data_IF_584147867822
#
_entry.id   IF_584147867822
#
_cell.length_a   1.000
_cell.length_b   1.000
_cell.length_c   1.000
_cell.angle_alpha   90.00
_cell.angle_beta   90.00
_cell.angle_gamma   90.00
#
_symmetry.space_group_name_H-M   'P 1'
#
loop_
_entity.id
_entity.type
_entity.pdbx_description
1 polymer ?
#
# COMPACT_ATOMS: atom_id res chain seq x y z
N UNK A 1 -26.96 13.61 -16.38
CA UNK A 1 -26.90 12.50 -16.54
C UNK A 1 -26.80 12.30 -15.32
N UNK A 2 -27.58 11.04 -14.69
CA UNK A 2 -27.45 10.62 -13.41
C UNK A 2 -26.27 9.99 -12.77
N UNK A 3 -25.56 10.85 -11.77
CA UNK A 3 -23.97 10.71 -11.18
C UNK A 3 -23.86 9.00 -10.44
N UNK A 4 -25.43 8.46 -10.30
CA UNK A 4 -25.63 6.88 -10.41
C UNK A 4 -25.41 6.33 -11.19
N UNK A 5 -25.48 6.57 -12.61
CA UNK A 5 -25.51 5.36 -13.52
C UNK A 5 -23.85 5.78 -13.82
N UNK A 6 -23.29 6.86 -14.12
CA UNK A 6 -21.82 7.25 -14.22
C UNK A 6 -21.16 6.01 -12.98
N UNK A 7 -21.44 6.36 -12.07
CA UNK A 7 -20.96 5.29 -11.43
C UNK A 7 -20.44 3.69 -11.20
N UNK A 8 -21.72 3.23 -11.72
CA UNK A 8 -22.09 1.97 -11.86
C UNK A 8 -21.68 1.81 -13.50
N UNK A 9 -21.41 2.64 -14.21
CA UNK A 9 -21.26 2.12 -15.40
C UNK A 9 -18.78 1.99 -15.52
N UNK A 10 -18.66 3.34 -14.80
CA UNK A 10 -17.24 3.00 -14.32
C UNK A 10 -16.88 1.90 -13.34
N UNK A 11 -17.43 1.31 -12.91
CA UNK A 11 -17.92 -0.17 -12.12
C UNK A 11 -17.85 -1.20 -13.65
N UNK A 12 -18.32 -1.00 -14.12
CA UNK A 12 -18.62 -2.25 -15.27
C UNK A 12 -17.59 -2.19 -16.06
N UNK A 13 -16.74 -1.26 -16.38
CA UNK A 13 -15.89 -1.16 -16.90
C UNK A 13 -14.38 -1.45 -16.94
N UNK A 14 -14.22 -1.94 -15.06
CA UNK A 14 -13.22 -1.92 -14.51
C UNK A 14 -13.21 -3.28 -14.06
N UNK A 15 -14.64 -3.88 -13.67
CA UNK A 15 -14.72 -5.31 -13.30
C UNK A 15 -14.76 -6.44 -14.55
N UNK A 16 -13.91 -7.02 -14.68
CA UNK A 16 -14.33 -7.92 -16.00
C UNK A 16 -15.00 -9.11 -15.14
N UNK A 17 -15.48 -9.42 -13.93
CA UNK A 17 -16.63 -9.67 -14.19
C UNK A 17 -17.89 -9.39 -14.14
N UNK A 18 -18.27 -8.22 -14.40
CA UNK A 18 -19.22 -7.73 -14.79
C UNK A 18 -20.17 -7.49 -16.10
N UNK A 19 -21.09 -8.31 -15.86
CA UNK A 19 -21.58 -8.55 -17.30
C UNK A 19 -23.05 -7.54 -17.81
N UNK A 20 -23.03 -6.79 -16.83
CA UNK A 20 -24.05 -5.35 -17.27
C UNK A 20 -23.94 -4.16 -16.48
N UNK A 21 -24.18 -3.02 -16.74
CA UNK A 21 -24.73 -1.86 -15.74
C UNK A 21 -25.56 -2.30 -14.97
N UNK A 22 -26.70 -3.03 -14.68
CA UNK A 22 -27.79 -3.37 -14.38
C UNK A 22 -27.22 -4.21 -13.45
N UNK A 23 -26.66 -5.12 -13.65
CA UNK A 23 -26.10 -5.82 -12.52
C UNK A 23 -25.08 -5.45 -11.66
N UNK A 24 -24.07 -4.24 -12.12
CA UNK A 24 -23.85 -3.55 -10.84
C UNK A 24 -24.74 -2.88 -10.14
N UNK A 25 -26.22 -2.41 -10.57
CA UNK A 25 -27.05 -1.68 -9.73
C UNK A 25 -27.64 -2.84 -9.08
N UNK A 26 -28.19 -3.85 -9.05
CA UNK A 26 -28.72 -4.10 -8.71
C UNK A 26 -28.45 -5.51 -7.45
N UNK A 27 -26.91 -5.79 -7.73
CA UNK A 27 -26.39 -7.41 -7.00
C UNK A 27 -25.09 -6.54 -6.48
N UNK A 28 -24.21 -5.60 -6.55
CA UNK A 28 -23.34 -5.61 -5.92
C UNK A 28 -23.19 -5.01 -5.06
N UNK A 29 -22.75 -5.29 -3.90
CA UNK A 29 -22.86 -4.96 -2.40
C UNK A 29 -22.34 -3.84 -2.53
N UNK A 30 -20.54 -3.61 -3.09
CA UNK A 30 -19.70 -2.07 -2.95
C UNK A 30 -20.43 -0.96 -3.27
N UNK A 31 -21.27 -1.21 -4.83
CA UNK A 31 -22.15 -0.12 -4.80
C UNK A 31 -23.46 0.45 -4.17
N UNK A 32 -23.71 -0.62 -4.21
CA UNK A 32 -25.06 -0.36 -2.64
C UNK A 32 -24.40 0.35 -1.80
N UNK A 33 -23.58 -0.23 -0.80
CA UNK A 33 -22.79 0.59 0.27
C UNK A 33 -22.58 1.92 -0.18
N UNK A 34 -21.85 2.41 -0.85
CA UNK A 34 -21.40 3.80 -1.47
C UNK A 34 -22.95 4.44 -1.58
N UNK A 35 -23.68 4.07 -2.15
CA UNK A 35 -24.96 4.99 -2.45
C UNK A 35 -26.01 5.00 -0.82
N UNK A 36 -25.68 4.28 -0.24
CA UNK A 36 -26.26 4.28 1.13
C UNK A 36 -25.53 5.37 2.14
N UNK A 37 -24.07 5.27 1.85
CA UNK A 37 -23.18 6.32 2.60
C UNK A 37 -23.53 7.91 1.81
N UNK A 38 -23.87 7.84 0.49
CA UNK A 38 -23.78 9.24 0.10
C UNK A 38 -24.91 9.62 0.85
N UNK A 39 -26.38 9.10 1.06
CA UNK A 39 -27.64 9.61 1.75
C UNK A 39 -27.37 9.75 2.91
N UNK A 40 -26.39 8.89 3.91
CA UNK A 40 -25.94 9.32 5.34
C UNK A 40 -24.76 10.46 5.36
N UNK A 41 -24.21 10.61 4.31
CA UNK A 41 -23.14 11.77 4.53
C UNK A 41 -24.10 13.27 4.29
N UNK A 42 -25.11 12.98 3.60
CA UNK A 42 -26.45 14.40 3.17
C UNK A 42 -26.65 14.73 5.12
N UNK A 43 -26.53 13.74 5.23
CA UNK A 43 -27.40 13.46 6.67
C UNK A 43 -26.88 13.97 7.71
N UNK A 44 -25.46 13.59 7.73
CA UNK A 44 -24.10 14.05 8.85
C UNK A 44 -24.03 15.55 8.52
N UNK A 45 -24.12 15.92 6.89
CA UNK A 45 -23.21 17.40 6.91
C UNK A 45 -24.92 18.16 7.02
N UNK A 46 -25.65 18.08 7.65
CA UNK A 46 -26.99 18.68 8.13
C UNK A 46 -26.69 19.07 9.44
N UNK A 47 -26.14 18.15 10.53
CA UNK A 47 -26.20 17.93 11.60
C UNK A 47 -27.35 16.73 11.92
N UNK A 48 -28.14 15.95 11.15
CA UNK A 48 -28.53 15.18 11.40
C UNK A 48 -27.37 13.54 12.01
N UNK A 49 -27.15 13.68 12.74
CA UNK A 49 -25.86 12.77 13.24
C UNK A 49 -26.66 11.13 13.65
N UNK A 50 -28.11 11.22 14.46
CA UNK A 50 -28.13 10.35 14.81
C UNK A 50 -28.85 9.25 13.51
N UNK A 51 -29.54 10.06 12.51
CA UNK A 51 -30.42 8.96 11.54
C UNK A 51 -28.89 8.65 10.63
N UNK A 52 -28.29 9.68 10.52
CA UNK A 52 -27.00 9.42 9.65
C UNK A 52 -26.12 7.80 10.00
N UNK A 53 -26.05 7.87 11.45
CA UNK A 53 -25.45 6.87 12.00
C UNK A 53 -26.33 5.40 11.88
N UNK A 54 -27.53 5.78 11.59
CA UNK A 54 -28.60 4.61 11.68
C UNK A 54 -28.78 3.48 10.29
N UNK A 55 -28.12 4.79 9.01
CA UNK A 55 -28.22 4.10 7.52
C UNK A 55 -27.23 3.90 7.49
N UNK A 56 -25.73 4.46 8.20
CA UNK A 56 -24.76 3.54 8.12
C UNK A 56 -24.81 2.68 8.72
N UNK A 57 -25.07 2.65 10.15
CA UNK A 57 -24.91 0.60 10.58
C UNK A 57 -26.24 0.06 9.90
N UNK A 58 -27.43 0.20 8.86
CA UNK A 58 -28.39 -0.33 8.40
C UNK A 58 -27.20 -0.69 7.13
N UNK A 59 -26.73 -0.06 6.54
CA UNK A 59 -25.80 -0.43 5.00
C UNK A 59 -24.77 -1.17 5.71
N UNK A 60 -24.24 -1.43 6.90
CA UNK A 60 -23.14 -2.16 7.31
C UNK A 60 -23.92 -3.58 7.26
N UNK A 61 -24.76 -3.72 8.10
CA UNK A 61 -25.86 -4.93 8.20
C UNK A 61 -25.64 -5.58 7.15
N UNK A 62 -26.37 -4.73 6.02
CA UNK A 62 -26.81 -5.44 4.52
C UNK A 62 -25.75 -5.42 3.60
N UNK A 63 -24.56 -5.23 4.30
CA UNK A 63 -23.50 -4.94 2.76
C UNK A 63 -22.07 -5.83 3.33
N UNK A 64 -21.79 -5.27 4.79
CA UNK A 64 -20.36 -5.88 4.91
C UNK A 64 -19.28 -4.87 4.91
N UNK A 65 -19.96 -3.57 4.43
CA UNK A 65 -19.20 -2.68 3.86
C UNK A 65 -19.15 -1.69 5.41
N UNK A 66 -18.17 -1.31 6.46
CA UNK A 66 -18.66 -0.02 7.24
C UNK A 66 -17.72 0.95 6.64
N UNK A 67 -18.97 2.06 6.51
CA UNK A 67 -18.70 3.66 6.02
C UNK A 67 -19.17 4.67 7.49
N UNK A 68 -18.02 5.28 7.74
CA UNK A 68 -18.71 6.42 8.65
C UNK A 68 -19.00 7.90 7.97
N UNK A 69 -20.31 8.31 8.40
CA UNK A 69 -21.32 9.35 7.38
C UNK A 69 -20.27 10.39 7.32
N UNK A 70 -19.55 10.77 8.24
CA UNK A 70 -18.28 12.02 8.33
C UNK A 70 -17.35 11.52 7.45
N UNK A 71 -16.80 10.47 6.68
CA UNK A 71 -16.14 10.51 5.65
C UNK A 71 -16.21 11.19 4.49
N UNK A 72 -15.22 11.57 3.93
CA UNK A 72 -15.74 12.01 2.56
C UNK A 72 -15.23 11.26 0.87
N UNK A 73 -15.68 11.18 0.40
CA UNK A 73 -15.69 9.94 -0.61
C UNK A 73 -15.53 10.71 -1.84
N UNK A 74 -14.70 10.69 -3.08
CA UNK A 74 -14.92 11.31 -4.40
C UNK A 74 -15.78 10.42 -5.63
N UNK A 75 -15.60 10.85 -6.88
CA UNK A 75 -16.21 9.93 -7.53
C UNK A 75 -16.24 8.76 -7.67
N UNK A 76 -16.70 8.05 -8.42
CA UNK A 76 -16.60 6.71 -8.47
C UNK A 76 -15.76 6.11 -8.02
N UNK A 77 -16.06 5.71 -6.66
CA UNK A 77 -15.06 4.49 -5.87
C UNK A 77 -15.85 3.27 -6.19
N UNK A 78 -15.04 2.69 -6.34
CA UNK A 78 -14.72 0.60 -6.72
C UNK A 78 -14.37 0.21 -5.90
N UNK A 79 -15.58 -0.43 -5.13
CA UNK A 79 -15.84 -1.17 -3.50
C UNK A 79 -16.36 -3.06 -4.37
N UNK A 80 -15.00 -3.79 -4.45
CA UNK A 80 -14.73 -5.36 -4.83
C UNK A 80 -14.98 -6.17 -3.87
N UNK A 81 -16.05 -6.66 -3.75
CA UNK A 81 -16.26 -8.03 -2.74
C UNK A 81 -16.86 -7.18 -1.49
N UNK A 82 -16.45 -6.01 -0.81
CA UNK A 82 -17.21 -5.18 -0.11
C UNK A 82 -16.99 -5.94 1.77
N UNK A 83 -16.88 -6.82 1.48
CA UNK A 83 -16.92 -7.75 3.52
C UNK A 83 -15.69 -7.37 3.71
N UNK A 84 -16.01 -6.91 5.30
CA UNK A 84 -15.26 -6.46 5.82
C UNK A 84 -14.27 -5.47 6.07
N UNK A 85 -14.72 -4.59 4.71
CA UNK A 85 -14.46 -3.26 4.72
C UNK A 85 -14.32 -1.94 5.85
N UNK A 86 -13.73 -1.53 6.36
CA UNK A 86 -14.03 -0.01 7.55
C UNK A 86 -13.22 1.04 6.79
N UNK A 87 -14.09 2.26 7.15
CA UNK A 87 -13.59 3.31 6.58
C UNK A 87 -14.40 4.48 7.48
N UNK A 88 -13.13 4.93 8.45
CA UNK A 88 -13.40 5.67 9.62
C UNK A 88 -13.88 7.17 9.11
N UNK A 89 -14.35 7.68 10.74
CA UNK A 89 -15.18 9.25 10.08
C UNK A 89 -13.94 10.24 9.70
N UNK A 90 -12.71 10.63 9.52
CA UNK A 90 -11.96 11.87 9.32
C UNK A 90 -11.37 11.13 8.01
N UNK A 91 -11.93 9.81 7.38
CA UNK A 91 -10.76 9.19 6.17
C UNK A 91 -11.53 10.47 4.71
N UNK A 92 -10.58 10.59 4.06
CA UNK A 92 -10.77 11.60 2.39
C UNK A 92 -10.39 10.43 1.92
N UNK A 93 -11.31 10.22 0.61
CA UNK A 93 -10.43 9.57 -0.55
C UNK A 93 -10.95 9.71 -1.82
N UNK A 94 -10.13 10.23 -2.41
CA UNK A 94 -10.20 10.57 -4.14
C UNK A 94 -10.98 10.06 -5.15
N UNK A 95 -10.61 10.41 -6.35
CA UNK A 95 -11.60 9.90 -7.27
C UNK A 95 -11.00 8.81 -8.07
N UNK A 96 -11.88 7.97 -8.46
CA UNK A 96 -11.74 6.70 -9.05
C UNK A 96 -10.58 5.58 -8.42
N UNK A 97 -10.79 5.24 -6.97
CA UNK A 97 -10.54 4.64 -6.19
C UNK A 97 -10.58 3.25 -6.48
N UNK A 98 -10.08 2.48 -6.28
CA UNK A 98 -10.89 1.00 -6.07
C UNK A 98 -10.31 0.32 -4.80
N UNK A 99 -11.37 -0.20 -4.01
CA UNK A 99 -11.06 -0.33 -2.79
C UNK A 99 -11.18 -2.41 -2.72
N UNK A 100 -10.51 -3.08 -2.34
CA UNK A 100 -10.96 -5.10 -2.59
C UNK A 100 -11.29 -4.88 -0.72
N UNK A 101 -12.38 -5.82 -0.18
CA UNK A 101 -12.80 -6.07 0.89
C UNK A 101 -11.80 -6.57 1.92
N UNK A 102 -11.88 -6.45 3.02
CA UNK A 102 -11.16 -6.51 4.03
C UNK A 102 -10.02 -5.44 4.51
N UNK A 103 -10.23 -4.24 3.55
CA UNK A 103 -9.65 -2.89 4.23
C UNK A 103 -9.60 -2.54 4.88
N UNK A 104 -8.88 -1.84 5.53
CA UNK A 104 -9.27 -0.39 6.36
C UNK A 104 -8.70 0.60 6.16
N UNK A 105 -9.14 1.83 6.25
CA UNK A 105 -8.47 3.33 6.75
C UNK A 105 -9.27 3.64 7.97
N UNK A 106 -8.27 3.30 8.94
CA UNK A 106 -8.39 3.65 10.39
C UNK A 106 -7.20 4.21 10.93
N UNK A 107 -7.69 4.85 12.07
CA UNK A 107 -7.18 5.90 12.27
C UNK A 107 -6.16 5.12 13.59
N UNK A 108 -4.90 6.11 14.36
CA UNK A 108 -4.05 5.45 15.23
C UNK A 108 -4.03 6.24 16.16
N UNK A 109 -4.28 5.60 17.47
CA UNK A 109 -4.62 6.52 18.92
C UNK A 109 -6.10 6.72 19.59
N UNK A 110 -5.93 7.93 20.53
CA UNK A 110 -7.00 8.66 21.15
C UNK A 110 -7.69 9.98 20.54
N UNK A 111 -6.93 10.33 19.43
CA UNK A 111 -6.47 11.79 19.29
C UNK A 111 -8.40 12.36 18.51
N UNK A 112 -8.78 13.30 19.41
CA UNK A 112 -9.30 14.21 18.92
C UNK A 112 -9.17 14.92 17.88
N UNK A 113 -9.65 14.66 16.32
CA UNK A 113 -9.94 15.15 14.80
C UNK A 113 -9.42 14.34 14.17
N UNK A 114 -8.66 15.13 12.61
CA UNK A 114 -8.36 14.21 11.83
C UNK A 114 -7.05 13.45 12.50
N UNK A 115 -7.45 11.74 11.92
CA UNK A 115 -6.68 10.84 12.26
C UNK A 115 -6.65 9.43 11.68
N UNK A 116 -7.38 9.43 10.72
CA UNK A 116 -7.58 8.60 9.72
C UNK A 116 -7.42 9.10 8.07
N UNK A 117 -6.90 8.19 7.21
CA UNK A 117 -5.51 8.22 5.99
C UNK A 117 -6.61 9.73 4.83
N UNK A 118 -5.77 10.36 4.19
CA UNK A 118 -6.00 10.68 3.33
C UNK A 118 -5.96 10.16 1.93
N UNK A 119 -6.57 9.64 0.82
CA UNK A 119 -6.08 8.64 -0.15
C UNK A 119 -6.53 9.24 -1.19
N UNK A 120 -5.12 9.88 -1.88
CA UNK A 120 -5.47 10.50 -3.37
C UNK A 120 -6.07 9.84 -4.38
N UNK A 121 -6.01 10.21 -5.49
CA UNK A 121 -7.49 9.79 -6.78
C UNK A 121 -6.49 8.31 -7.71
N UNK A 122 -7.14 7.96 -8.05
CA UNK A 122 -6.69 6.53 -8.72
C UNK A 122 -5.89 5.60 -8.17
N UNK A 123 -6.08 5.49 -6.71
CA UNK A 123 -5.38 4.51 -5.91
C UNK A 123 -6.35 3.68 -5.64
N UNK A 124 -4.98 2.27 -6.05
CA UNK A 124 -5.71 0.66 -5.90
C UNK A 124 -5.16 0.39 -4.40
N UNK A 125 -6.14 -0.28 -3.71
CA UNK A 125 -6.02 -0.70 -2.32
C UNK A 125 -6.61 -2.34 -2.44
N UNK A 126 -5.72 -3.37 -2.45
CA UNK A 126 -5.53 -4.64 -2.18
C UNK A 126 -6.22 -4.98 -1.02
N UNK A 127 -6.81 -6.02 -1.41
CA UNK A 127 -7.57 -6.92 -0.29
C UNK A 127 -6.82 -6.92 0.97
N UNK A 128 -7.27 -6.80 1.95
CA UNK A 128 -6.62 -6.64 3.61
C UNK A 128 -6.00 -5.98 3.66
N UNK A 129 -5.39 -4.94 3.03
CA UNK A 129 -4.69 -3.83 3.54
C UNK A 129 -5.24 -2.90 4.48
N UNK A 130 -3.90 -3.04 5.18
CA UNK A 130 -4.64 -1.92 6.43
C UNK A 130 -3.65 -0.23 6.53
N UNK A 131 -4.61 0.50 6.30
CA UNK A 131 -3.78 1.85 6.38
C UNK A 131 -4.15 2.99 7.53
N UNK A 132 -3.27 3.04 8.40
CA UNK A 132 -3.58 3.33 10.23
C UNK A 132 -3.14 4.87 10.23
N UNK A 133 -3.73 5.79 10.38
CA UNK A 133 -3.42 7.38 10.54
C UNK A 133 -4.01 8.50 10.00
N UNK A 134 -3.47 9.64 10.28
CA UNK A 134 -3.92 10.87 9.75
C UNK A 134 -2.54 11.20 8.65
N UNK A 135 -2.30 10.55 7.30
CA UNK A 135 -1.39 10.74 6.30
C UNK A 135 -1.96 10.45 4.92
N UNK A 136 -1.10 11.05 3.98
CA UNK A 136 -1.31 11.13 2.88
C UNK A 136 -0.83 9.74 2.02
N UNK A 137 -1.97 9.08 1.14
CA UNK A 137 -1.63 8.04 0.11
C UNK A 137 -1.67 9.26 -0.97
N UNK A 138 -0.39 8.83 -2.18
CA UNK A 138 -0.24 9.87 -2.86
C UNK A 138 -1.23 9.30 -4.44
N UNK A 139 -1.73 10.09 -5.19
CA UNK A 139 -1.86 9.62 -6.28
C UNK A 139 -1.67 8.16 -7.58
N UNK A 140 -2.50 7.62 -7.80
CA UNK A 140 -1.97 6.01 -8.83
C UNK A 140 -0.93 5.18 -7.97
N UNK A 141 -0.94 5.55 -6.21
CA UNK A 141 -0.55 4.19 -5.19
C UNK A 141 -1.01 3.04 -5.43
N UNK A 142 -0.45 2.07 -4.90
CA UNK A 142 -0.83 0.36 -5.19
C UNK A 142 -0.50 0.15 -3.55
N UNK A 143 -1.67 -0.03 -2.92
CA UNK A 143 -1.47 -0.85 -2.17
C UNK A 143 -1.05 -2.40 -2.04
N UNK A 144 -0.35 -2.85 -1.63
CA UNK A 144 -0.29 -4.38 -1.71
C UNK A 144 -1.57 -6.03 -0.91
N UNK A 145 -1.92 -6.58 -0.98
CA UNK A 145 -2.26 -7.13 -0.17
C UNK A 145 -2.01 -7.51 1.02
N UNK A 146 -2.78 -7.10 2.29
CA UNK A 146 -2.63 -7.48 3.05
C UNK A 146 -1.43 -6.59 4.14
N UNK A 147 -1.08 -4.83 3.47
CA UNK A 147 0.22 -4.29 3.45
C UNK A 147 -0.29 -3.55 4.57
N UNK A 148 0.59 -3.28 5.74
CA UNK A 148 -0.09 -2.20 6.97
C UNK A 148 1.21 -1.09 6.63
N UNK A 149 -0.02 0.10 6.00
CA UNK A 149 0.97 0.87 5.78
C UNK A 149 0.55 2.47 6.81
N UNK A 150 1.75 2.31 7.43
CA UNK A 150 1.60 3.66 8.65
C UNK A 150 2.37 4.70 8.51
N UNK A 151 2.98 5.20 7.47
CA UNK A 151 3.92 6.11 6.67
C UNK A 151 3.16 7.04 5.50
N UNK A 152 3.72 8.21 5.43
CA UNK A 152 3.00 8.89 3.95
C UNK A 152 3.44 7.65 2.90
N UNK A 153 2.60 7.96 1.59
CA UNK A 153 3.03 7.22 0.31
C UNK A 153 3.36 8.28 -0.42
N UNK A 154 4.44 8.15 -1.82
CA UNK A 154 4.40 9.28 -2.42
C UNK A 154 3.43 9.06 -3.39
N UNK A 155 2.94 9.54 -4.49
CA UNK A 155 2.41 9.07 -5.89
C UNK A 155 3.00 8.23 -6.56
N UNK A 156 2.40 7.20 -7.78
CA UNK A 156 2.78 6.55 -8.30
C UNK A 156 3.72 5.66 -7.55
N UNK A 157 3.68 5.09 -6.15
CA UNK A 157 3.88 3.70 -5.52
C UNK A 157 3.45 3.10 -5.80
N UNK A 158 3.84 1.28 -5.36
CA UNK A 158 3.36 0.30 -4.80
C UNK A 158 4.28 0.33 -3.49
N UNK A 159 3.25 -0.27 -2.55
CA UNK A 159 3.63 -0.76 -0.97
C UNK A 159 3.37 -1.85 -0.67
N UNK A 160 4.26 -2.89 0.29
CA UNK A 160 3.83 -3.95 0.31
C UNK A 160 4.54 -4.22 1.74
N UNK A 161 3.80 -5.56 2.22
CA UNK A 161 4.59 -6.27 3.34
C UNK A 161 3.72 -5.45 4.35
N UNK A 162 4.23 -5.66 5.92
CA UNK A 162 4.21 -5.61 6.63
C UNK A 162 5.31 -5.29 8.18
N UNK A 163 5.74 -3.83 8.63
CA UNK A 163 4.83 -3.03 8.13
C UNK A 163 5.38 -2.67 6.37
N UNK A 164 4.25 -1.99 5.95
CA UNK A 164 4.51 -1.85 4.56
C UNK A 164 5.75 -0.70 4.25
N UNK A 165 6.59 -1.19 2.82
CA UNK A 165 7.67 -0.62 2.25
C UNK A 165 7.45 -0.19 0.91
N UNK A 166 7.41 0.89 0.72
CA UNK A 166 7.73 1.43 -1.20
C UNK A 166 8.42 0.48 -1.54
N UNK A 167 7.88 -0.57 -2.93
CA UNK A 167 8.39 -0.63 -4.23
C UNK A 167 8.51 -0.27 -5.50
N UNK A 168 9.90 0.44 -5.75
CA UNK A 168 9.56 0.74 -6.95
C UNK A 168 9.94 -0.15 -8.25
N UNK A 169 8.94 -0.19 -9.33
CA UNK A 169 9.40 -1.10 -10.77
C UNK A 169 10.11 -0.33 -11.57
N UNK A 170 11.50 -0.26 -11.13
CA UNK A 170 12.19 -0.23 -12.17
C UNK A 170 12.04 0.80 -13.30
N UNK A 171 12.16 2.19 -12.64
CA UNK A 171 12.00 3.49 -13.19
C UNK A 171 10.64 3.22 -14.50
N UNK A 172 9.47 2.49 -14.22
CA UNK A 172 8.39 2.56 -15.44
C UNK A 172 7.51 2.92 -14.42
N UNK A 173 6.31 4.17 -15.35
CA UNK A 173 5.57 4.82 -14.67
C UNK A 173 4.45 3.19 -14.83
N UNK A 174 4.07 3.33 -13.07
CA UNK A 174 2.79 2.10 -13.20
C UNK A 174 1.74 2.98 -13.85
N UNK A 175 1.07 2.37 -14.62
CA UNK A 175 -0.43 2.78 -15.43
C UNK A 175 -1.57 2.63 -14.57
N UNK A 176 -2.21 3.41 -15.22
CA UNK A 176 -3.45 3.92 -14.09
C UNK A 176 -4.08 2.68 -13.49
N UNK A 177 -4.84 2.55 -12.96
CA UNK A 177 -5.15 1.77 -11.62
C UNK A 177 -5.94 0.53 -11.83
N UNK A 178 -5.79 0.24 -13.61
CA UNK A 178 -6.69 -0.72 -13.90
C UNK A 178 -5.56 -2.36 -14.01
N UNK A 179 -4.35 -2.60 -13.97
CA UNK A 179 -3.27 -3.87 -13.94
C UNK A 179 -3.67 -4.07 -12.86
N UNK A 180 -4.22 -5.12 -12.30
CA UNK A 180 -4.56 -6.12 -11.41
C UNK A 180 -3.20 -6.84 -11.78
N UNK A 181 -1.99 -6.61 -11.32
CA UNK A 181 -0.99 -7.49 -11.48
C UNK A 181 -0.35 -7.84 -9.77
N UNK A 182 -1.19 -8.84 -8.96
CA UNK A 182 -0.66 -8.87 -7.82
C UNK A 182 0.41 -9.91 -8.04
N UNK A 183 0.68 -10.59 -9.11
CA UNK A 183 2.05 -11.62 -8.66
C UNK A 183 3.05 -10.82 -8.42
N UNK A 184 3.48 -10.49 -9.97
CA UNK A 184 4.76 -9.89 -10.01
C UNK A 184 5.42 -8.75 -9.44
N UNK A 185 5.33 -7.93 -7.36
CA UNK A 185 5.62 -7.08 -7.41
C UNK A 185 6.93 -7.49 -6.17
N UNK A 186 7.62 -6.56 -6.09
CA UNK A 186 8.78 -7.16 -5.70
C UNK A 186 8.94 -7.02 -4.03
N UNK A 187 9.49 -8.28 -3.78
CA UNK A 187 9.47 -8.56 -2.26
C UNK A 187 10.66 -7.72 -1.41
N UNK A 188 10.37 -6.46 -0.93
CA UNK A 188 11.52 -5.78 0.12
C UNK A 188 12.48 -6.74 1.03
N UNK A 189 12.11 -7.43 1.63
CA UNK A 189 13.09 -8.31 2.09
C UNK A 189 13.75 -9.18 1.23
N UNK A 190 13.56 -9.73 0.25
CA UNK A 190 14.56 -10.38 -0.98
C UNK A 190 15.32 -9.33 -1.38
N UNK A 191 14.63 -8.28 -1.37
CA UNK A 191 16.09 -7.18 -1.87
C UNK A 191 17.15 -6.83 -0.70
N UNK A 192 16.66 -6.76 0.32
CA UNK A 192 17.52 -6.63 1.50
C UNK A 192 18.77 -7.85 1.57
N UNK A 193 18.38 -8.64 1.57
CA UNK A 193 19.05 -9.62 1.42
C UNK A 193 19.74 -10.05 0.51
N UNK A 194 19.47 -9.76 -0.59
CA UNK A 194 20.31 -9.66 -1.84
C UNK A 194 21.54 -8.57 -1.84
N UNK A 195 21.16 -7.21 -1.17
CA UNK A 195 21.63 -6.27 -0.94
C UNK A 195 22.71 -6.65 0.02
N UNK A 196 22.63 -7.54 1.37
CA UNK A 196 23.69 -7.63 2.34
C UNK A 196 24.39 -8.94 1.43
N UNK A 197 24.03 -9.64 0.68
CA UNK A 197 24.74 -10.87 0.38
C UNK A 197 25.63 -9.90 -0.75
N UNK A 198 25.23 -9.14 -1.11
CA UNK A 198 26.62 -8.45 -2.09
C UNK A 198 27.38 -8.19 -1.05
N UNK A 199 26.98 -7.37 -0.40
CA UNK A 199 27.81 -6.43 0.42
C UNK A 199 29.04 -7.43 1.28
N UNK A 200 28.21 -8.34 1.78
CA UNK A 200 29.36 -10.28 2.58
C UNK A 200 30.03 -10.35 1.43
N UNK A 201 29.65 -10.72 0.10
CA UNK A 201 30.57 -11.21 -0.79
C UNK A 201 31.56 -9.90 -1.24
N UNK A 202 31.46 -8.81 -1.14
CA UNK A 202 32.52 -7.54 -1.29
C UNK A 202 33.96 -7.67 -0.12
N UNK A 203 33.17 -7.81 1.03
CA UNK A 203 34.04 -7.59 1.92
C UNK A 203 34.89 -9.22 2.19
N UNK A 204 33.93 -10.42 2.30
CA UNK A 204 35.11 -11.74 1.83
C UNK A 204 36.36 -11.50 0.48
N UNK A 205 35.86 -10.74 -0.41
CA UNK A 205 36.77 -10.09 -1.36
C UNK A 205 38.07 -9.57 -1.14
N UNK A 206 37.92 -8.36 -0.27
CA UNK A 206 38.88 -7.81 0.53
C UNK A 206 39.35 -8.33 1.77
N UNK A 207 39.27 -9.43 2.33
CA UNK A 207 39.76 -10.07 3.11
C UNK A 207 40.46 -10.72 2.73
N UNK A 208 40.03 -11.48 1.98
CA UNK A 208 41.12 -12.36 0.74
C UNK A 208 42.42 -11.84 0.50
N UNK A 209 41.83 -10.75 0.06
CA UNK A 209 43.36 -9.77 -0.69
C UNK A 209 44.32 -9.22 0.74
N UNK A 210 43.76 -9.08 1.64
CA UNK A 210 44.60 -8.13 2.72
C UNK A 210 45.63 -9.80 3.66
N UNK A 211 44.67 -10.58 3.34
CA UNK A 211 45.38 -12.66 3.51
C UNK A 211 46.72 -12.52 2.57
N UNK A 212 46.87 -12.15 1.31
CA UNK A 212 47.37 -11.99 0.47
C UNK A 212 48.37 -11.03 0.85
N UNK A 213 48.19 -10.43 1.18
CA UNK A 213 49.34 -8.86 1.19
C UNK A 213 50.45 -9.67 2.65
N UNK A 214 49.17 -10.08 3.68
CA UNK A 214 49.56 -10.25 4.93
C UNK A 214 50.50 -11.56 4.79
N UNK A 215 50.68 -12.62 3.96
CA UNK A 215 51.31 -13.66 3.64
C UNK A 215 52.16 -12.95 2.48
N UNK A 216 52.50 -12.28 2.04
CA UNK A 216 53.50 -11.79 1.00
C UNK A 216 54.35 -10.43 1.96
N UNK A 217 53.96 -9.79 3.11
CA UNK A 217 55.02 -8.82 4.05
C UNK A 217 56.40 -9.97 5.19
N UNK A 218 55.46 -11.22 5.32
CA UNK A 218 55.48 -12.76 6.38
C UNK A 218 56.78 -13.01 5.55
N UNK A 219 56.61 -13.48 4.35
CA UNK A 219 57.78 -14.06 3.29
C UNK A 219 59.05 -13.27 3.27
N UNK A 220 58.61 -11.91 2.90
CA UNK A 220 59.54 -10.66 3.05
C UNK A 220 59.91 -10.77 3.74
N UNK A 221 59.78 -10.47 5.29
CA UNK A 221 60.43 -10.80 6.38
C UNK A 221 61.20 -11.74 6.37
N UNK A 222 61.08 -12.93 6.46
CA UNK A 222 61.52 -14.09 6.56
C UNK A 222 62.62 -14.07 5.30
N UNK A 223 62.58 -13.45 4.53
CA UNK A 223 63.68 -13.34 3.62
C UNK A 223 64.85 -12.58 3.91
N UNK A 224 64.18 -11.54 4.40
CA UNK A 224 65.32 -10.50 5.11
C UNK A 224 65.93 -10.95 5.99
N UNK A 225 65.29 -11.62 7.33
CA UNK A 225 66.03 -12.34 7.90
C UNK A 225 67.38 -12.99 7.79
N UNK A 226 66.98 -14.02 7.35
CA UNK A 226 67.68 -15.09 6.51
C UNK A 226 68.74 -14.75 5.75
N UNK A 227 68.75 -13.17 5.06
CA UNK A 227 70.01 -12.56 4.48
C UNK A 227 70.89 -12.15 5.44
N UNK A 228 70.45 -11.41 6.74
CA UNK A 228 71.46 -10.15 7.80
C UNK A 228 71.94 -11.42 8.14
N UNK A 229 71.18 -12.31 8.54
CA UNK A 229 72.55 -13.81 9.24
C UNK A 229 73.41 -14.19 8.32
N UNK A 230 73.15 -14.29 7.03
CA UNK A 230 74.65 -14.30 6.18
C UNK A 230 75.78 -13.48 6.20
N UNK A 231 74.91 -11.97 6.37
CA UNK A 231 76.13 -11.18 6.38
C UNK A 231 77.24 -10.71 7.58
N UNK A 232 76.84 -11.36 8.78
CA UNK A 232 76.95 -11.57 10.12
C UNK A 232 77.90 -12.42 10.31
N UNK A 233 78.00 -13.50 9.23
CA UNK A 233 79.31 -14.46 9.60
C UNK A 233 80.73 -14.33 8.22
N UNK A 234 80.23 -13.59 7.70
CA UNK A 234 81.96 -13.28 7.24
C UNK A 234 82.68 -11.87 7.80
#
# INVERSE_FOLDING_TARGET
MFKWYEEAKSIYERDPAARSVWQVIFQYSGYKAVRMYRIAHWFHVRGFYFIARAISQFARHKTGVEIHPGAKIGKCLFIDHGMGIVIGETAEIGDYCTIYHGVTLGGTGKDKGKRHPTIGNNVLISAGAKILGPFTVGDNAKIGANAVVLTEVEENTTVVGVPGRAVKRAGKKIRQSFELDHIHIPDPVSQELCRLRSEINKLRSELAEYDKMIKEIKNNKETVSNSVQQDEKE
#
